data_IF_800476851054
#
_entry.id   IF_800476851054
#
_cell.length_a   1.000
_cell.length_b   1.000
_cell.length_c   1.000
_cell.angle_alpha   90.00
_cell.angle_beta   90.00
_cell.angle_gamma   90.00
#
_symmetry.space_group_name_H-M   'P 1'
#
loop_
_entity.id
_entity.type
_entity.pdbx_description
1 polymer ?
#
# COMPACT_ATOMS: atom_id res chain seq x y z
N UNK A 1 9.64 -27.55 19.48
CA UNK A 1 9.38 -27.28 17.63
C UNK A 1 9.63 -27.05 16.67
N UNK A 2 9.87 -27.56 15.60
CA UNK A 2 10.33 -26.83 14.49
C UNK A 2 10.68 -25.68 14.37
N UNK A 3 11.66 -25.06 13.73
CA UNK A 3 11.55 -23.43 13.06
C UNK A 3 10.49 -23.42 11.72
N UNK A 4 10.01 -22.01 11.63
CA UNK A 4 9.59 -21.84 10.50
C UNK A 4 9.89 -22.38 8.98
N UNK A 5 11.27 -22.03 8.92
CA UNK A 5 12.10 -22.81 7.91
C UNK A 5 12.32 -24.13 8.27
N UNK A 6 12.27 -25.04 8.85
CA UNK A 6 12.25 -26.23 8.86
C UNK A 6 11.20 -26.77 8.24
N UNK A 7 10.05 -26.34 9.03
CA UNK A 7 8.74 -26.62 8.56
C UNK A 7 8.16 -26.44 7.58
N UNK A 8 8.87 -25.62 6.83
CA UNK A 8 8.58 -25.23 5.56
C UNK A 8 9.20 -25.90 4.34
N UNK A 9 10.49 -26.26 5.01
CA UNK A 9 11.71 -26.17 3.66
C UNK A 9 12.04 -25.00 3.28
N UNK A 10 12.02 -23.76 4.12
CA UNK A 10 12.18 -22.57 3.67
C UNK A 10 14.07 -22.17 3.80
N UNK A 11 14.76 -21.48 2.57
CA UNK A 11 15.59 -20.86 2.69
C UNK A 11 15.89 -20.24 3.58
N UNK A 12 16.56 -20.15 4.70
CA UNK A 12 17.52 -19.09 5.51
C UNK A 12 17.84 -17.91 4.99
N UNK A 13 17.43 -16.41 5.33
CA UNK A 13 18.41 -15.13 4.52
C UNK A 13 18.70 -14.14 5.47
N UNK A 14 20.03 -14.44 5.54
CA UNK A 14 20.58 -12.78 6.60
C UNK A 14 20.52 -11.60 4.82
N UNK A 15 19.86 -10.97 5.56
CA UNK A 15 19.92 -9.25 4.87
C UNK A 15 20.45 -8.66 5.40
N UNK A 16 21.34 -8.15 4.74
CA UNK A 16 22.35 -7.04 4.58
C UNK A 16 22.44 -5.80 3.97
N UNK A 17 21.04 -5.86 2.92
CA UNK A 17 21.04 -4.67 1.79
C UNK A 17 19.71 -3.90 2.38
N UNK A 18 19.30 -3.96 3.21
CA UNK A 18 18.10 -3.09 3.68
C UNK A 18 16.89 -3.58 3.35
N UNK A 19 16.11 -2.58 3.11
CA UNK A 19 14.57 -2.95 2.65
C UNK A 19 14.72 -3.63 0.75
N UNK A 20 14.75 -5.11 0.78
CA UNK A 20 14.23 -5.43 -0.39
C UNK A 20 13.14 -6.09 -0.81
N UNK A 21 11.89 -5.79 -1.51
CA UNK A 21 10.90 -6.52 -2.34
C UNK A 21 11.13 -7.86 -2.39
N UNK A 22 11.68 -8.75 -3.32
CA UNK A 22 12.36 -9.86 -3.00
C UNK A 22 11.87 -10.46 -1.82
N UNK A 23 12.41 -10.11 -0.66
CA UNK A 23 12.83 -10.76 0.82
C UNK A 23 11.14 -10.03 1.56
N UNK A 24 10.55 -9.43 1.24
CA UNK A 24 9.57 -9.06 1.79
C UNK A 24 9.31 -7.77 2.73
N UNK A 25 10.21 -6.76 1.84
CA UNK A 25 10.71 -5.22 2.50
C UNK A 25 11.31 -5.46 3.46
N UNK A 26 10.51 -5.36 4.95
CA UNK A 26 10.79 -5.49 6.47
C UNK A 26 10.89 -6.33 7.12
N UNK A 27 11.40 -6.49 8.15
CA UNK A 27 10.52 -7.54 9.65
C UNK A 27 10.11 -6.29 10.40
N UNK A 28 8.60 -6.18 10.96
CA UNK A 28 8.28 -5.43 11.77
C UNK A 28 8.83 -5.47 13.45
N UNK A 29 8.44 -4.03 13.75
CA UNK A 29 9.37 -4.32 15.27
C UNK A 29 8.11 -5.40 15.83
N UNK A 30 8.09 -5.52 17.10
CA UNK A 30 7.74 -6.68 17.98
C UNK A 30 6.19 -5.78 18.33
N UNK A 31 6.52 -4.46 18.53
CA UNK A 31 5.16 -3.89 19.38
C UNK A 31 4.20 -3.58 17.92
N UNK A 32 4.69 -3.56 16.65
CA UNK A 32 3.76 -3.77 15.48
C UNK A 32 3.11 -5.05 15.08
N UNK A 33 3.84 -6.19 15.70
CA UNK A 33 3.58 -7.24 15.36
C UNK A 33 1.90 -7.29 16.44
N UNK A 34 2.37 -7.15 17.77
CA UNK A 34 1.84 -7.40 19.16
C UNK A 34 -0.13 -6.34 18.23
N UNK A 35 0.30 -5.51 17.88
CA UNK A 35 -0.57 -4.27 17.94
C UNK A 35 -1.93 -4.68 16.06
N UNK A 36 -1.00 -5.28 15.31
CA UNK A 36 -1.55 -6.51 14.35
C UNK A 36 -2.22 -7.35 14.95
N UNK A 37 -1.33 -8.31 15.68
CA UNK A 37 -2.36 -9.10 16.42
C UNK A 37 -4.12 -9.16 17.05
N UNK A 38 -3.42 -8.09 17.66
CA UNK A 38 -4.44 -7.38 18.33
C UNK A 38 -5.52 -7.39 17.65
N UNK A 39 -5.19 -6.24 16.34
CA UNK A 39 -6.58 -5.98 15.38
C UNK A 39 -6.82 -6.95 15.01
N UNK A 40 -6.24 -8.32 14.47
CA UNK A 40 -6.78 -9.48 13.74
C UNK A 40 -7.66 -10.36 14.67
N UNK A 41 -7.91 -9.85 16.03
CA UNK A 41 -8.68 -10.76 16.73
C UNK A 41 -9.99 -9.86 16.78
N UNK A 42 -10.05 -9.01 16.55
CA UNK A 42 -11.58 -7.78 16.52
C UNK A 42 -12.46 -7.53 15.30
N UNK A 43 -13.30 -7.08 15.01
CA UNK A 43 -14.25 -6.78 14.12
C UNK A 43 -14.41 -5.33 14.29
N UNK A 44 -13.95 -4.76 13.14
CA UNK A 44 -14.36 -2.92 13.13
C UNK A 44 -15.36 -2.80 11.87
N UNK A 45 -16.10 -1.63 11.99
CA UNK A 45 -16.47 -1.02 10.53
C UNK A 45 -15.57 -0.09 9.92
N UNK A 46 -15.28 -1.04 8.74
CA UNK A 46 -14.10 -0.85 8.00
C UNK A 46 -13.84 0.84 7.60
N UNK A 47 -15.05 1.15 7.28
CA UNK A 47 -15.04 3.13 7.29
C UNK A 47 -14.09 3.67 8.20
N UNK A 48 -15.63 3.27 9.91
CA UNK A 48 -14.89 4.03 10.56
C UNK A 48 -12.71 3.83 10.83
N UNK A 49 -12.42 2.37 10.72
CA UNK A 49 -11.20 2.58 10.98
C UNK A 49 -10.11 3.07 10.05
N UNK A 50 -10.63 2.97 9.02
CA UNK A 50 -10.11 3.72 7.42
C UNK A 50 -9.78 5.38 7.88
N UNK A 51 -11.19 6.13 8.19
CA UNK A 51 -10.96 7.67 8.61
C UNK A 51 -10.36 7.73 9.61
N UNK A 52 -10.33 7.02 10.85
CA UNK A 52 -9.98 7.41 12.06
C UNK A 52 -8.03 6.92 12.36
N UNK A 53 -7.94 6.11 11.64
CA UNK A 53 -6.54 6.45 11.40
C UNK A 53 -6.05 6.92 10.13
N UNK A 54 -6.50 7.29 8.91
CA UNK A 54 -5.99 8.23 8.22
C UNK A 54 -5.91 9.84 8.70
N UNK A 55 -7.07 9.68 9.64
CA UNK A 55 -7.00 11.19 10.40
C UNK A 55 -5.93 11.31 11.51
N UNK A 56 -5.59 10.28 12.35
CA UNK A 56 -4.54 9.98 13.26
C UNK A 56 -3.15 10.49 12.39
N UNK A 57 -3.40 9.91 11.42
CA UNK A 57 -1.65 9.79 10.41
C UNK A 57 -1.58 10.93 9.64
N UNK A 58 -2.47 11.57 9.26
CA UNK A 58 -2.62 13.10 8.37
C UNK A 58 -2.09 14.21 10.00
N UNK A 59 -2.85 13.60 11.15
CA UNK A 59 -2.51 14.70 12.25
C UNK A 59 -0.73 14.16 12.61
N UNK A 60 -0.40 13.30 12.55
CA UNK A 60 0.95 12.77 12.96
C UNK A 60 2.39 13.42 12.02
N UNK A 61 1.88 13.25 10.74
CA UNK A 61 2.34 13.90 9.80
C UNK A 61 2.28 15.71 9.27
N UNK A 62 1.19 15.94 9.62
CA UNK A 62 0.78 18.00 9.39
C UNK A 62 0.31 17.82 8.34
N UNK A 63 -0.41 17.34 7.73
CA UNK A 63 -0.77 17.23 6.16
C UNK A 63 -2.35 17.06 6.22
N UNK A 64 -3.07 17.53 5.02
CA UNK A 64 -4.62 17.49 5.07
C UNK A 64 -5.02 16.23 5.04
N UNK A 65 -4.67 14.81 4.47
CA UNK A 65 -5.45 13.69 4.91
C UNK A 65 -4.48 12.86 4.66
N UNK A 66 -4.77 11.46 5.50
CA UNK A 66 -3.86 10.44 5.20
C UNK A 66 -4.32 9.34 4.71
N UNK A 67 -4.36 8.28 4.04
CA UNK A 67 -4.94 6.93 3.86
C UNK A 67 -3.78 5.70 4.21
N UNK A 68 -4.33 4.31 4.62
CA UNK A 68 -3.18 3.46 4.69
C UNK A 68 -4.11 2.16 3.33
N UNK A 69 -2.99 2.03 2.59
CA UNK A 69 -2.72 0.96 1.79
C UNK A 69 -2.45 -0.16 1.82
N UNK A 70 -2.39 -1.44 1.22
CA UNK A 70 -1.49 -2.61 1.19
C UNK A 70 -0.64 -2.62 0.58
N UNK A 71 -0.26 -1.57 -0.26
CA UNK A 71 1.69 -1.62 -0.42
C UNK A 71 1.22 -0.52 -1.39
N UNK A 72 3.09 -0.22 -1.74
CA UNK A 72 3.22 1.02 -2.60
C UNK A 72 2.19 1.20 -3.62
N UNK A 73 2.26 -0.02 -4.85
CA UNK A 73 1.51 0.11 -6.16
C UNK A 73 0.08 0.25 -6.21
N UNK A 74 -0.58 -0.41 -4.92
CA UNK A 74 -1.62 0.14 -4.48
C UNK A 74 -2.38 1.44 -4.38
N UNK A 75 -0.92 2.28 -3.59
CA UNK A 75 -0.94 3.67 -3.29
C UNK A 75 -1.11 4.98 -4.08
N UNK A 76 -0.04 4.30 -5.42
CA UNK A 76 0.02 4.78 -6.69
C UNK A 76 -1.12 5.02 -7.24
N UNK A 77 -1.92 3.58 -7.79
CA UNK A 77 -3.11 3.51 -8.33
C UNK A 77 -3.74 4.54 -7.96
N UNK A 78 -4.08 4.27 -6.44
CA UNK A 78 -5.30 4.66 -6.02
C UNK A 78 -5.38 6.60 -5.89
N UNK A 79 -4.49 6.82 -5.48
CA UNK A 79 -3.79 8.38 -6.41
C UNK A 79 -4.18 8.80 -7.21
N UNK A 80 -3.73 8.04 -8.68
CA UNK A 80 -4.05 8.55 -9.71
C UNK A 80 -5.74 8.25 -10.35
N UNK A 81 -5.76 7.25 -9.42
CA UNK A 81 -7.67 7.27 -9.64
C UNK A 81 -8.31 8.23 -8.61
N UNK A 82 -7.74 8.86 -7.81
CA UNK A 82 -8.60 9.44 -6.85
C UNK A 82 -8.56 11.01 -7.65
N UNK A 83 -7.48 11.43 -8.31
CA UNK A 83 -6.71 12.81 -9.50
C UNK A 83 -7.69 12.70 -10.44
N UNK A 84 -8.31 12.06 -10.96
CA UNK A 84 -9.58 11.84 -11.77
C UNK A 84 -10.90 11.26 -11.80
N UNK A 85 -11.26 10.75 -10.65
CA UNK A 85 -12.58 10.95 -10.12
C UNK A 85 -13.26 12.00 -9.56
N UNK A 86 -12.25 12.16 -8.65
CA UNK A 86 -12.61 13.79 -7.85
C UNK A 86 -13.61 13.14 -7.12
N UNK A 87 -14.97 14.02 -7.22
CA UNK A 87 -16.35 13.84 -6.28
C UNK A 87 -17.08 12.91 -7.03
N UNK A 88 -16.43 12.34 -8.33
CA UNK A 88 -17.79 11.60 -8.74
C UNK A 88 -17.98 9.99 -8.42
N UNK A 89 -18.59 9.43 -7.29
CA UNK A 89 -19.00 8.50 -7.12
C UNK A 89 -19.25 7.37 -8.66
N UNK A 90 -20.44 8.14 -9.40
CA UNK A 90 -20.34 7.63 -10.85
C UNK A 90 -19.40 7.43 -11.34
N UNK A 91 -17.98 8.37 -11.31
CA UNK A 91 -17.14 7.63 -12.24
C UNK A 91 -15.85 7.02 -11.13
N UNK A 92 -15.80 6.88 -10.10
CA UNK A 92 -15.49 5.91 -9.29
C UNK A 92 -15.77 4.53 -9.87
N UNK A 93 -17.71 4.16 -9.64
CA UNK A 93 -17.82 2.65 -9.88
C UNK A 93 -17.51 2.53 -11.63
N UNK A 94 -17.21 3.57 -12.36
CA UNK A 94 -17.34 3.13 -14.07
C UNK A 94 -15.65 3.44 -14.54
N UNK A 95 -15.11 4.04 -13.65
CA UNK A 95 -13.76 4.53 -14.13
C UNK A 95 -13.10 3.15 -15.68
N UNK A 96 -13.10 2.26 -15.05
CA UNK A 96 -12.54 1.34 -15.75
C UNK A 96 -12.87 0.93 -17.42
N UNK A 97 -14.35 1.52 -17.71
CA UNK A 97 -15.26 2.09 -18.66
C UNK A 97 -15.01 3.32 -19.44
N UNK A 98 -15.28 4.17 -18.72
CA UNK A 98 -15.21 5.38 -19.07
C UNK A 98 -13.62 5.63 -19.72
N UNK A 99 -14.13 6.32 -20.94
CA UNK A 99 -12.87 6.96 -21.56
C UNK A 99 -12.53 8.83 -20.44
N UNK A 100 -11.43 8.56 -20.56
CA UNK A 100 -10.63 9.93 -19.74
C UNK A 100 -9.84 10.92 -20.54
N UNK A 101 -10.59 12.22 -20.70
CA UNK A 101 -9.81 13.13 -21.70
C UNK A 101 -9.18 13.61 -21.00
N UNK A 102 -8.43 13.99 -19.73
CA UNK A 102 -7.00 14.42 -19.36
C UNK A 102 -6.39 12.76 -18.46
N UNK A 103 -6.27 12.33 -18.99
CA UNK A 103 -5.39 10.91 -18.58
C UNK A 103 -4.02 11.01 -18.57
N UNK A 104 -2.85 11.34 -18.92
CA UNK A 104 -1.75 11.97 -19.31
C UNK A 104 -1.26 12.08 -17.43
N UNK A 105 -0.06 11.18 -17.63
CA UNK A 105 0.32 11.38 -15.94
C UNK A 105 2.27 11.10 -16.30
N UNK A 106 2.52 12.36 -15.72
CA UNK A 106 3.92 12.77 -15.68
C UNK A 106 4.48 11.58 -14.63
N UNK A 107 5.67 11.07 -15.02
CA UNK A 107 6.65 10.26 -14.47
C UNK A 107 7.76 10.49 -14.76
N UNK A 108 8.69 10.78 -13.86
CA UNK A 108 10.34 11.12 -14.25
C UNK A 108 10.76 9.94 -14.82
N UNK A 109 11.62 9.70 -15.32
CA UNK A 109 12.11 8.76 -16.13
C UNK A 109 12.67 7.61 -15.48
N UNK A 110 13.60 8.52 -14.66
CA UNK A 110 14.71 7.66 -13.26
C UNK A 110 14.13 6.53 -12.02
N UNK A 111 12.44 7.50 -12.28
CA UNK A 111 11.26 6.93 -10.87
C UNK A 111 10.38 5.42 -11.87
N UNK A 112 10.73 5.08 -12.94
CA UNK A 112 10.13 4.11 -13.21
C UNK A 112 10.76 2.52 -13.26
N UNK A 113 11.40 2.62 -11.98
CA UNK A 113 11.86 1.45 -11.53
C UNK A 113 11.23 0.45 -11.79
N UNK A 114 11.77 -1.18 -11.12
CA UNK A 114 10.93 -2.22 -12.24
C UNK A 114 11.54 -3.46 -10.91
N UNK A 115 10.59 -3.63 -10.15
CA UNK A 115 10.75 -4.55 -8.86
C UNK A 115 9.83 -5.65 -9.15
N UNK A 116 9.09 -6.04 -10.32
CA UNK A 116 8.49 -7.36 -10.79
C UNK A 116 7.54 -6.65 -11.77
N UNK A 117 7.10 -5.18 -11.91
CA UNK A 117 6.83 -4.25 -12.62
C UNK A 117 7.17 -2.93 -12.79
N UNK A 118 7.59 -2.47 -13.64
CA UNK A 118 7.74 -0.74 -14.00
C UNK A 118 6.39 -0.49 -13.29
N UNK A 119 6.72 0.69 -12.20
CA UNK A 119 5.72 1.85 -11.61
C UNK A 119 5.00 2.14 -12.93
N UNK A 120 5.28 2.51 -14.03
CA UNK A 120 4.33 3.10 -15.08
C UNK A 120 2.87 2.48 -15.31
N UNK A 121 3.24 1.06 -14.91
CA UNK A 121 2.37 -0.40 -14.94
C UNK A 121 0.83 0.26 -14.12
N UNK A 122 1.40 0.88 -12.92
CA UNK A 122 0.21 1.40 -11.95
C UNK A 122 -0.74 2.82 -12.79
N UNK A 123 0.04 3.49 -13.55
CA UNK A 123 -0.74 4.45 -13.25
C UNK A 123 -1.40 4.76 -15.08
#
# INVERSE_FOLDING_TARGET
>A
MPSIFEKYDLKQVINTSGRMTILGVSTPRPEVVEAAMAGMNQYFEMKDLVNKTGAYIAKLLDVEGATVVSCASAGIAQSVAAVLVKDSDWLLENLHVTPIENNEIVLPRGHNVNFGAPVGTMV
#
